data_IF_328269444170
#
_entry.id   IF_328269444170
#
_cell.length_a   1.000
_cell.length_b   1.000
_cell.length_c   1.000
_cell.angle_alpha   90.00
_cell.angle_beta   90.00
_cell.angle_gamma   90.00
#
_symmetry.space_group_name_H-M   'P 1'
#
loop_
_entity.id
_entity.type
_entity.pdbx_description
1 polymer ?
#
# COMPACT_ATOMS: atom_id res chain seq x y z
N UNK A 1 2.95 19.63 -3.51
CA UNK A 1 2.78 18.58 -3.39
C UNK A 1 2.72 17.68 -1.94
N UNK A 2 1.14 17.56 -1.64
CA UNK A 2 1.03 17.41 -0.21
C UNK A 2 0.70 15.43 0.05
N UNK A 3 1.24 14.69 0.84
CA UNK A 3 1.03 14.09 0.94
C UNK A 3 0.86 13.20 2.74
N UNK A 4 -0.79 13.17 2.37
CA UNK A 4 -1.41 12.68 3.70
C UNK A 4 -1.45 11.10 4.15
N UNK A 5 -2.13 10.65 5.11
CA UNK A 5 -2.21 9.40 5.37
C UNK A 5 -4.09 8.79 4.08
N UNK A 6 -4.27 7.92 3.87
CA UNK A 6 -5.72 7.38 3.65
C UNK A 6 -6.68 8.11 4.07
N UNK A 7 -7.39 8.31 5.70
CA UNK A 7 -8.22 8.68 6.19
C UNK A 7 -8.57 10.28 6.20
N UNK A 8 -7.40 11.38 5.78
CA UNK A 8 -7.37 12.19 5.58
C UNK A 8 -8.31 12.59 4.63
N UNK A 9 -7.54 11.93 3.35
CA UNK A 9 -7.68 12.60 2.08
C UNK A 9 -9.28 12.55 1.00
N UNK A 10 -10.25 11.93 2.08
CA UNK A 10 -11.37 11.90 1.63
C UNK A 10 -12.42 13.15 1.98
N UNK A 11 -11.69 13.71 2.99
CA UNK A 11 -11.76 15.05 4.08
C UNK A 11 -11.58 15.89 3.10
N UNK A 12 -10.38 16.28 2.49
CA UNK A 12 -9.45 17.08 1.84
C UNK A 12 -10.44 17.48 0.28
N UNK A 13 -11.22 16.39 -0.05
CA UNK A 13 -11.77 16.18 -1.12
C UNK A 13 -13.28 16.92 -1.02
N UNK A 14 -13.60 16.83 0.45
CA UNK A 14 -15.05 17.16 0.13
C UNK A 14 -15.03 18.55 0.85
N UNK A 15 -13.84 19.12 1.88
CA UNK A 15 -13.80 20.20 2.17
C UNK A 15 -13.09 21.50 0.57
N UNK A 16 -13.11 20.88 -0.77
CA UNK A 16 -12.53 21.40 -1.41
C UNK A 16 -10.78 21.95 -1.49
N UNK A 17 -10.22 21.37 -0.74
CA UNK A 17 -8.71 21.63 -0.48
C UNK A 17 -7.49 21.33 -1.33
N UNK A 18 -8.41 20.10 -2.25
CA UNK A 18 -7.40 19.59 -3.27
C UNK A 18 -8.40 19.15 -4.35
N UNK A 19 -8.00 19.04 -5.42
CA UNK A 19 -8.77 18.91 -6.68
C UNK A 19 -8.73 17.57 -7.15
N UNK A 20 -8.16 16.64 -6.47
CA UNK A 20 -7.62 14.99 -6.74
C UNK A 20 -7.09 14.34 -5.70
N UNK A 21 -7.35 13.25 -5.49
CA UNK A 21 -6.44 12.52 -5.01
C UNK A 21 -6.49 10.82 -5.20
N UNK A 22 -5.63 9.91 -4.92
CA UNK A 22 -4.84 8.67 -5.24
C UNK A 22 -5.37 8.35 -3.66
N UNK A 23 -6.07 7.09 -3.92
CA UNK A 23 -6.54 6.46 -2.47
C UNK A 23 -6.95 4.89 -3.12
N UNK A 24 -6.36 4.00 -1.80
CA UNK A 24 -7.29 2.51 -1.88
C UNK A 24 -8.90 2.50 -1.88
N UNK A 25 -9.35 3.49 -1.37
CA UNK A 25 -10.47 3.24 -1.12
C UNK A 25 -11.51 3.49 -2.44
N UNK A 26 -12.56 2.52 -2.96
CA UNK A 26 -13.00 3.05 -4.11
C UNK A 26 -14.18 3.49 -3.96
N UNK A 27 -14.47 3.82 -2.80
CA UNK A 27 -15.89 4.98 -2.11
C UNK A 27 -15.60 6.22 -3.26
N UNK A 28 -16.61 6.79 -3.92
CA UNK A 28 -16.48 7.90 -4.61
C UNK A 28 -16.92 8.67 -3.31
N UNK A 29 -16.66 9.98 -3.08
CA UNK A 29 -16.76 11.51 -2.29
C UNK A 29 -17.85 12.17 -3.12
N UNK A 30 -18.36 12.61 -2.70
CA UNK A 30 -19.88 13.54 -3.55
C UNK A 30 -18.94 14.92 -4.43
N UNK A 31 -19.42 14.43 -5.19
CA UNK A 31 -18.96 15.77 -6.14
C UNK A 31 -17.87 14.68 -7.39
N UNK A 32 -16.89 14.15 -7.16
CA UNK A 32 -15.95 13.11 -7.29
C UNK A 32 -16.14 12.08 -8.44
N UNK A 33 -15.63 11.65 -9.27
CA UNK A 33 -15.49 10.51 -9.62
C UNK A 33 -14.27 9.64 -9.85
N UNK A 34 -14.59 8.57 -9.63
CA UNK A 34 -13.44 7.38 -9.45
C UNK A 34 -12.66 6.83 -10.53
N UNK A 35 -11.63 6.39 -10.61
CA UNK A 35 -10.84 5.63 -11.49
C UNK A 35 -9.87 4.61 -11.05
N UNK A 36 -10.27 3.85 -11.74
CA UNK A 36 -8.99 2.57 -10.58
C UNK A 36 -7.65 2.46 -11.57
N UNK A 37 -6.42 2.54 -11.18
CA UNK A 37 -5.76 3.09 -11.26
C UNK A 37 -4.75 1.65 -11.63
N UNK A 38 -5.06 0.72 -11.06
CA UNK A 38 -4.75 -0.85 -11.00
C UNK A 38 -4.13 -1.18 -9.48
N UNK A 39 -3.67 -2.43 -9.85
CA UNK A 39 -2.83 -2.77 -7.87
C UNK A 39 -1.45 -2.55 -7.60
N UNK A 40 -1.29 -2.01 -6.27
CA UNK A 40 0.43 -1.90 -5.50
C UNK A 40 0.25 -3.36 -5.57
N UNK A 41 1.45 -3.82 -5.63
CA UNK A 41 2.18 -4.98 -5.12
C UNK A 41 3.10 -4.59 -4.13
N UNK A 42 2.87 -4.95 -2.53
CA UNK A 42 3.92 -4.61 -1.61
C UNK A 42 4.71 -5.99 -1.44
N UNK A 43 5.93 -5.77 -1.97
CA UNK A 43 6.78 -7.17 -1.71
C UNK A 43 7.38 -6.67 -0.37
N UNK A 44 7.48 -7.97 0.74
CA UNK A 44 8.40 -7.81 2.17
C UNK A 44 9.69 -7.99 1.19
N UNK A 45 10.57 -7.36 2.04
CA UNK A 45 11.98 -6.91 1.47
C UNK A 45 12.91 -6.77 2.96
N UNK A 46 14.12 -7.39 2.95
CA UNK A 46 15.10 -7.58 4.14
C UNK A 46 16.63 -7.46 3.78
N UNK A 47 17.43 -6.91 4.54
CA UNK A 47 18.45 -7.02 4.70
C UNK A 47 18.98 -8.19 4.56
N UNK A 48 20.67 -8.32 3.51
CA UNK A 48 20.56 -9.75 3.58
C UNK A 48 21.51 -10.73 5.04
N UNK A 49 21.97 -9.16 5.50
CA UNK A 49 21.99 -9.52 7.09
C UNK A 49 20.91 -10.25 7.62
N UNK A 50 20.04 -9.42 7.84
CA UNK A 50 18.98 -9.78 8.83
C UNK A 50 17.81 -10.70 8.37
N UNK A 51 17.77 -11.52 7.08
CA UNK A 51 17.62 -12.37 6.34
C UNK A 51 18.20 -13.84 6.76
N UNK A 52 19.97 -13.55 6.59
CA UNK A 52 20.73 -14.41 7.15
C UNK A 52 20.45 -15.01 8.16
N UNK A 53 20.24 -13.99 9.63
CA UNK A 53 20.62 -14.42 10.77
C UNK A 53 19.04 -14.60 11.58
N UNK A 54 18.04 -14.79 10.58
CA UNK A 54 16.49 -14.91 11.27
C UNK A 54 15.17 -15.69 10.33
N UNK A 55 16.22 -15.95 9.64
CA UNK A 55 14.97 -16.67 8.15
C UNK A 55 16.05 -17.72 7.76
N UNK A 56 17.03 -18.14 8.38
CA UNK A 56 17.77 -19.39 8.44
C UNK A 56 18.89 -19.63 7.07
N UNK A 57 19.93 -20.10 6.88
CA UNK A 57 20.56 -20.66 5.88
C UNK A 57 19.61 -21.57 5.84
N UNK A 58 19.13 -21.79 4.25
CA UNK A 58 18.25 -22.30 3.51
C UNK A 58 16.83 -23.92 4.14
N UNK A 59 16.16 -23.30 4.02
CA UNK A 59 14.13 -23.94 3.52
C UNK A 59 14.19 -24.03 1.92
N UNK A 60 15.13 -23.67 1.46
CA UNK A 60 14.91 -23.52 -0.01
C UNK A 60 13.43 -23.50 -0.52
N UNK A 61 12.78 -22.75 0.28
CA UNK A 61 11.71 -21.91 0.31
C UNK A 61 11.29 -20.58 -0.23
N UNK A 62 10.60 -20.29 -1.44
CA UNK A 62 10.44 -18.87 -1.70
C UNK A 62 9.89 -17.96 -0.50
N UNK A 63 10.61 -16.36 -0.19
CA UNK A 63 10.46 -15.97 0.62
C UNK A 63 8.43 -15.73 0.55
N UNK A 64 8.07 -15.55 -0.82
CA UNK A 64 6.58 -15.85 -1.15
C UNK A 64 5.74 -16.76 -0.70
N UNK A 65 5.95 -17.71 -0.46
CA UNK A 65 5.79 -19.17 0.05
C UNK A 65 5.93 -19.20 1.95
N UNK A 66 6.89 -18.32 2.47
CA UNK A 66 6.69 -18.04 4.07
C UNK A 66 6.14 -17.21 4.54
N UNK A 67 5.58 -16.12 3.61
CA UNK A 67 5.00 -15.25 3.73
C UNK A 67 3.49 -15.24 3.53
N UNK A 68 2.94 -16.54 2.77
CA UNK A 68 1.55 -16.50 2.19
C UNK A 68 0.74 -16.83 3.58
N UNK A 69 1.33 -17.70 3.79
CA UNK A 69 0.38 -18.06 5.57
C UNK A 69 0.66 -16.96 7.22
N UNK A 70 1.12 -15.95 6.71
CA UNK A 70 1.28 -14.93 7.67
C UNK A 70 -0.05 -13.81 7.25
#
# INVERSE_FOLDING_TARGET
>A
LRREDQDHTAALLREGLVMAAVTSSPEAVSGCSVRSLGRMRYLPVATAAFAGRWLGRGTGTALRELIADA
#
